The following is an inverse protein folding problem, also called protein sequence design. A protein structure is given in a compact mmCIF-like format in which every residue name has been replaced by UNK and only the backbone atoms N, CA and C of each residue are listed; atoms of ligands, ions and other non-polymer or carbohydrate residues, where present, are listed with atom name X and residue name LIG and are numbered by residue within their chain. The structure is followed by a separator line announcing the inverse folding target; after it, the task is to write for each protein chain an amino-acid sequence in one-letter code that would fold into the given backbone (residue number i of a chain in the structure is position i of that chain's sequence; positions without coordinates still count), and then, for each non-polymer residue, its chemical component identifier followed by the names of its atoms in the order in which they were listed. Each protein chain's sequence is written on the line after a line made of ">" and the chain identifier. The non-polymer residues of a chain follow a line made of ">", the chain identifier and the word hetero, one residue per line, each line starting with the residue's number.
data_IF_743972711144
#
_entry.id   IF_743972711144
#
_cell.length_a   1.000
_cell.length_b   1.000
_cell.length_c   1.000
_cell.angle_alpha   90.00
_cell.angle_beta   90.00
_cell.angle_gamma   90.00
#
_symmetry.space_group_name_H-M   'P 1'
#
loop_
_entity.id
_entity.type
_entity.pdbx_description
1 polymer ?
#
# COMPACT_ATOMS: atom_id res chain seq x y z
N UNK A 1 -17.76 46.90 -58.75
CA UNK A 1 -17.33 46.46 -57.16
C UNK A 1 -17.93 45.25 -56.31
N UNK A 2 -17.36 44.16 -55.50
CA UNK A 2 -17.41 42.91 -55.28
C UNK A 2 -17.94 42.89 -54.10
N UNK A 3 -19.09 41.82 -53.48
CA UNK A 3 -19.41 41.65 -52.25
C UNK A 3 -19.17 41.55 -51.43
N UNK A 4 -18.71 41.16 -49.70
CA UNK A 4 -18.42 40.90 -48.92
C UNK A 4 -19.69 39.92 -48.10
N UNK A 5 -19.60 38.85 -48.13
CA UNK A 5 -20.59 37.63 -47.18
C UNK A 5 -20.30 37.83 -46.12
N UNK A 6 -20.59 37.47 -44.86
CA UNK A 6 -19.96 37.31 -43.83
C UNK A 6 -20.33 36.14 -42.95
N UNK A 7 -19.66 35.36 -43.03
CA UNK A 7 -19.58 33.96 -42.23
C UNK A 7 -19.87 33.82 -40.56
N UNK A 8 -21.21 33.69 -39.95
CA UNK A 8 -20.84 33.47 -38.75
C UNK A 8 -20.69 31.99 -38.36
N UNK A 9 -19.59 31.61 -37.72
CA UNK A 9 -19.37 30.64 -37.15
C UNK A 9 -19.68 30.62 -35.59
N UNK A 10 -20.78 29.73 -35.21
CA UNK A 10 -21.23 29.49 -33.87
C UNK A 10 -20.49 28.58 -33.13
N UNK A 11 -20.48 29.04 -31.73
CA UNK A 11 -19.01 28.74 -30.63
C UNK A 11 -20.06 27.22 -30.14
N UNK A 12 -19.71 26.52 -30.01
CA UNK A 12 -20.76 25.50 -29.17
C UNK A 12 -19.52 25.57 -28.01
N UNK A 13 -19.80 25.82 -26.54
CA UNK A 13 -19.79 25.44 -25.47
C UNK A 13 -19.86 24.63 -24.75
N UNK A 14 -19.50 23.23 -24.70
CA UNK A 14 -19.24 21.73 -24.05
C UNK A 14 -18.70 22.58 -22.42
N UNK A 15 -20.30 22.42 -21.66
CA UNK A 15 -19.74 22.58 -19.84
C UNK A 15 -19.43 20.72 -19.95
N UNK A 16 -18.21 20.84 -19.69
CA UNK A 16 -17.99 20.09 -18.77
C UNK A 16 -17.85 19.87 -17.11
N UNK A 17 -18.51 18.96 -16.78
CA UNK A 17 -18.65 19.17 -14.81
C UNK A 17 -17.58 18.50 -14.58
N UNK A 18 -16.81 18.84 -14.04
CA UNK A 18 -15.44 18.80 -12.92
C UNK A 18 -15.67 18.34 -11.62
N UNK A 19 -16.35 16.87 -11.49
CA UNK A 19 -15.86 16.57 -10.51
C UNK A 19 -14.97 16.84 -8.88
N UNK A 20 -15.08 17.62 -8.51
CA UNK A 20 -13.87 18.25 -7.57
C UNK A 20 -13.58 17.30 -6.80
N UNK A 21 -14.07 16.43 -6.25
CA UNK A 21 -13.79 15.24 -5.11
C UNK A 21 -12.75 14.18 -5.91
N UNK A 22 -12.91 13.81 -7.05
CA UNK A 22 -11.78 12.86 -7.76
C UNK A 22 -10.35 13.21 -8.39
N UNK A 23 -10.44 14.51 -8.49
CA UNK A 23 -8.99 14.97 -8.68
C UNK A 23 -8.01 14.95 -7.60
N UNK A 24 -8.13 14.92 -6.38
CA UNK A 24 -7.58 15.52 -4.97
C UNK A 24 -7.44 13.97 -4.74
N UNK A 25 -8.25 12.66 -5.08
CA UNK A 25 -7.72 11.49 -4.36
C UNK A 25 -6.51 11.31 -5.08
N UNK A 26 -6.98 11.24 -6.66
CA UNK A 26 -6.31 10.60 -7.53
C UNK A 26 -4.43 11.24 -7.71
N UNK A 27 -4.94 13.12 -7.54
CA UNK A 27 -3.53 13.38 -7.36
C UNK A 27 -2.65 13.11 -5.77
N UNK A 28 -3.38 13.34 -4.95
CA UNK A 28 -2.97 12.92 -3.69
C UNK A 28 -2.21 11.10 -3.61
N UNK A 29 -2.85 10.30 -4.42
CA UNK A 29 -2.16 9.28 -4.58
C UNK A 29 -0.84 9.18 -5.63
N UNK A 30 -1.08 10.64 -6.53
CA UNK A 30 -0.06 10.39 -7.22
C UNK A 30 1.39 10.97 -7.17
N UNK A 31 0.98 11.80 -5.90
CA UNK A 31 2.07 12.36 -4.97
C UNK A 31 2.83 11.75 -4.31
N UNK A 32 2.40 10.52 -3.88
CA UNK A 32 3.58 9.66 -3.03
C UNK A 32 4.67 8.80 -3.87
N UNK A 33 4.83 9.08 -5.07
CA UNK A 33 5.52 8.19 -5.89
C UNK A 33 6.50 9.68 -5.97
N UNK A 34 6.72 10.67 -5.53
CA UNK A 34 7.81 11.19 -4.94
C UNK A 34 8.23 11.24 -3.56
N UNK A 35 8.07 10.25 -2.87
CA UNK A 35 7.93 10.34 -1.57
C UNK A 35 9.11 9.38 -1.55
N UNK A 36 10.47 9.91 -0.44
CA UNK A 36 11.09 9.09 0.12
C UNK A 36 11.99 8.98 1.58
N UNK A 37 11.99 8.45 1.96
CA UNK A 37 12.69 8.01 2.79
C UNK A 37 13.88 7.44 3.39
N UNK A 38 15.06 7.76 4.19
CA UNK A 38 15.84 6.73 4.02
C UNK A 38 15.59 4.92 3.51
N UNK A 39 16.63 4.50 3.38
CA UNK A 39 16.08 3.10 2.67
C UNK A 39 14.88 3.15 2.20
N UNK A 40 13.98 3.85 1.73
CA UNK A 40 12.85 3.38 1.05
C UNK A 40 12.58 4.26 -0.21
N UNK A 41 11.78 3.44 -1.17
CA UNK A 41 11.65 3.79 -2.80
C UNK A 41 10.37 3.26 -2.97
N UNK A 42 9.30 4.33 -3.05
CA UNK A 42 7.94 4.23 -4.11
C UNK A 42 8.21 3.30 -5.08
N UNK A 43 8.19 2.28 -5.80
CA UNK A 43 7.90 1.87 -7.33
C UNK A 43 6.57 2.19 -7.86
N UNK A 44 5.77 2.26 -7.58
CA UNK A 44 4.50 2.82 -8.40
C UNK A 44 3.12 2.99 -7.22
N UNK A 45 2.59 3.82 -7.76
CA UNK A 45 1.19 4.72 -7.14
C UNK A 45 0.12 4.36 -8.11
N UNK A 46 -0.63 4.04 -7.61
CA UNK A 46 -1.98 3.20 -8.36
C UNK A 46 -3.68 3.92 -7.33
N UNK A 47 -4.29 4.75 -7.99
CA UNK A 47 -5.23 4.94 -7.75
C UNK A 47 -6.41 4.10 -7.78
N UNK A 48 -7.42 3.24 -7.12
CA UNK A 48 -8.23 2.48 -7.39
C UNK A 48 -9.60 2.82 -7.07
N UNK A 49 -10.63 3.41 -8.64
CA UNK A 49 -12.04 3.39 -8.02
C UNK A 49 -12.60 2.14 -7.69
N UNK A 50 -12.52 1.00 -8.60
CA UNK A 50 -13.12 -0.15 -7.95
C UNK A 50 -13.34 -0.54 -6.76
N UNK A 51 -14.60 -1.42 -6.07
CA UNK A 51 -14.56 -1.90 -5.14
C UNK A 51 -14.76 -0.55 -4.09
N UNK A 52 -13.41 -1.15 -3.20
CA UNK A 52 -13.36 0.16 -2.30
C UNK A 52 -12.42 1.10 -2.46
N UNK A 53 -12.77 2.48 -2.81
CA UNK A 53 -11.69 2.98 -3.38
C UNK A 53 -10.99 3.31 -2.57
N UNK A 54 -9.69 3.29 -3.18
CA UNK A 54 -8.18 3.75 -2.10
C UNK A 54 -7.09 4.12 -3.24
N UNK A 55 -6.00 4.35 -2.62
CA UNK A 55 -4.79 4.27 -3.23
C UNK A 55 -3.90 3.26 -3.08
N UNK A 56 -3.15 2.63 -4.13
CA UNK A 56 -2.30 1.33 -3.69
C UNK A 56 -1.01 1.84 -3.92
N UNK A 57 0.09 1.52 -3.60
CA UNK A 57 1.35 1.81 -3.10
C UNK A 57 2.44 0.47 -2.99
N UNK A 58 3.19 0.46 -4.41
CA UNK A 58 4.10 -0.71 -3.89
C UNK A 58 5.67 -0.09 -4.24
N UNK A 59 6.00 -0.60 -2.96
CA UNK A 59 7.44 0.25 -2.59
C UNK A 59 8.66 -0.91 -2.17
N UNK A 60 9.85 -0.61 -2.01
CA UNK A 60 10.83 -1.47 -1.55
C UNK A 60 11.60 -0.49 -0.48
N UNK A 61 11.47 -1.76 0.48
CA UNK A 61 12.76 -1.11 1.50
C UNK A 61 14.16 -2.20 1.61
N UNK A 62 14.90 -1.10 1.64
CA UNK A 62 16.31 -1.14 1.51
C UNK A 62 16.78 -2.21 0.64
N UNK A 63 17.27 -3.37 0.25
CA UNK A 63 17.87 -3.91 -0.92
C UNK A 63 16.09 -4.58 -1.85
N UNK A 64 15.47 -5.57 -1.18
CA UNK A 64 14.63 -6.31 -1.47
C UNK A 64 13.31 -6.46 -0.77
N UNK A 65 12.83 -5.19 0.38
CA UNK A 65 11.80 -6.06 1.40
C UNK A 65 10.87 -5.43 0.52
N UNK A 66 9.71 -6.27 -0.65
CA UNK A 66 8.52 -5.54 -1.13
C UNK A 66 7.87 -5.51 0.14
N UNK A 67 6.98 -4.51 -0.70
CA UNK A 67 5.59 -4.46 -0.10
C UNK A 67 4.09 -3.97 -0.76
N UNK A 68 3.52 -4.21 -0.30
CA UNK A 68 2.03 -3.48 -0.93
C UNK A 68 1.09 -2.97 0.05
N UNK A 69 0.89 -1.27 0.12
CA UNK A 69 0.05 -0.16 1.46
C UNK A 69 -0.91 -0.02 0.20
N UNK A 70 -2.21 -0.60 1.13
CA UNK A 70 -3.53 0.42 0.37
C UNK A 70 -3.99 1.24 1.46
N UNK A 71 -4.36 2.45 0.87
CA UNK A 71 -4.84 3.43 1.64
C UNK A 71 -6.23 3.90 1.21
N UNK A 72 -7.33 3.44 2.04
CA UNK A 72 -8.71 3.67 1.39
C UNK A 72 -8.91 4.96 1.82
N UNK A 73 -9.83 5.33 0.68
CA UNK A 73 -10.36 7.28 0.64
C UNK A 73 -11.21 6.96 2.06
N UNK A 74 -11.77 6.48 2.81
CA UNK A 74 -12.86 6.44 3.40
C UNK A 74 -11.93 5.61 4.61
N UNK A 75 -10.81 6.32 4.95
CA UNK A 75 -9.74 5.78 6.25
C UNK A 75 -10.03 6.21 7.70
N UNK A 76 -10.69 5.07 8.14
CA UNK A 76 -10.93 5.04 9.53
C UNK A 76 -9.96 5.63 10.67
N UNK A 77 -9.01 5.94 10.56
CA UNK A 77 -7.69 6.57 11.43
C UNK A 77 -7.14 5.21 11.52
N UNK A 78 -7.04 3.80 11.27
CA UNK A 78 -6.42 3.06 11.95
C UNK A 78 -5.53 2.07 10.75
N UNK A 79 -4.67 1.76 11.25
CA UNK A 79 -3.70 0.83 10.44
C UNK A 79 -3.42 -0.46 10.78
N UNK A 80 -3.86 -1.75 9.85
CA UNK A 80 -3.62 -3.19 10.31
C UNK A 80 -2.60 -3.76 9.31
N UNK A 81 -1.63 -4.13 9.59
CA UNK A 81 -0.73 -5.26 8.48
C UNK A 81 -1.22 -6.36 8.66
N UNK A 82 -1.26 -7.47 7.02
CA UNK A 82 -1.67 -8.42 7.13
C UNK A 82 -0.24 -9.49 7.10
N UNK A 83 -0.10 -10.56 8.00
CA UNK A 83 1.05 -11.37 7.77
C UNK A 83 0.85 -12.18 6.61
N UNK A 84 1.55 -13.11 6.67
CA UNK A 84 1.81 -14.03 5.19
C UNK A 84 2.00 -15.33 5.90
N UNK A 85 1.97 -16.23 4.82
CA UNK A 85 1.91 -18.17 5.25
C UNK A 85 3.78 -18.55 4.80
N UNK A 86 3.82 -20.03 4.98
CA UNK A 86 5.00 -20.77 4.97
C UNK A 86 6.55 -19.89 5.11
N UNK A 87 6.99 -19.88 3.69
CA UNK A 87 8.04 -18.95 3.44
C UNK A 87 8.10 -18.05 2.88
N UNK A 88 6.82 -17.16 2.98
CA UNK A 88 6.89 -15.45 2.04
C UNK A 88 7.74 -15.23 1.59
N UNK A 89 7.90 -14.55 0.40
CA UNK A 89 7.85 -15.66 -1.20
C UNK A 89 6.98 -14.51 -2.13
N UNK A 90 6.46 -13.67 -1.43
CA UNK A 90 5.23 -12.94 -2.23
C UNK A 90 4.60 -12.25 -1.56
N UNK A 91 4.24 -10.76 -2.08
CA UNK A 91 3.77 -9.85 -1.11
C UNK A 91 2.11 -10.67 -0.67
N UNK A 92 1.77 -10.76 0.31
CA UNK A 92 0.85 -11.18 0.90
C UNK A 92 0.38 -10.53 1.88
N UNK A 93 -1.20 -10.16 2.10
CA UNK A 93 -1.74 -9.15 3.37
C UNK A 93 -2.77 -10.10 3.58
N UNK A 94 -2.93 -10.66 4.77
CA UNK A 94 -4.17 -11.74 5.13
C UNK A 94 -5.19 -10.54 6.08
N UNK A 95 -4.85 -9.23 6.46
CA UNK A 95 -5.69 -8.38 6.89
C UNK A 95 -7.13 -8.50 5.43
N UNK A 96 -6.92 -8.56 4.36
CA UNK A 96 -7.82 -8.66 3.23
C UNK A 96 -9.04 -9.34 3.62
N UNK A 97 -8.86 -10.99 4.33
CA UNK A 97 -9.85 -11.81 4.66
C UNK A 97 -9.92 -11.98 5.74
N UNK A 98 -9.24 -10.85 6.49
CA UNK A 98 -9.57 -11.33 8.12
C UNK A 98 -11.32 -11.12 8.63
N UNK A 99 -11.17 -12.51 9.70
CA UNK A 99 -12.67 -12.44 10.21
C UNK A 99 -13.60 -12.89 9.12
N UNK A 100 -15.09 -12.84 9.81
CA UNK A 100 -16.25 -13.52 8.94
C UNK A 100 -16.84 -12.38 8.32
N UNK A 101 -16.14 -11.60 7.45
CA UNK A 101 -17.38 -10.66 7.26
C UNK A 101 -16.27 -9.60 5.93
N UNK A 102 -16.27 -8.06 5.64
CA UNK A 102 -15.93 -7.25 5.33
C UNK A 102 -14.46 -8.23 5.81
N UNK A 103 -13.19 -7.39 4.57
CA UNK A 103 -11.51 -7.52 4.83
C UNK A 103 -11.72 -6.14 5.53
N UNK A 104 -9.83 -5.94 5.86
CA UNK A 104 -9.15 -4.93 6.69
C UNK A 104 -9.26 -3.49 5.79
N UNK A 105 -9.47 -3.18 4.30
CA UNK A 105 -9.62 -2.39 3.30
C UNK A 105 -10.91 -2.02 3.65
N UNK A 106 -12.02 -3.04 3.39
CA UNK A 106 -13.60 -2.50 3.12
C UNK A 106 -14.12 -2.01 4.38
N UNK A 107 -13.11 -2.00 6.20
CA UNK A 107 -13.66 -1.44 6.97
C UNK A 107 -13.32 -0.25 6.89
N UNK A 108 -12.54 0.17 5.79
CA UNK A 108 -11.67 1.54 6.08
C UNK A 108 -10.20 1.80 7.07
N UNK A 109 -9.89 0.29 7.10
CA UNK A 109 -8.11 0.62 7.74
C UNK A 109 -7.33 1.09 6.58
N UNK A 110 -6.12 1.22 6.51
CA UNK A 110 -4.93 1.12 5.77
C UNK A 110 -4.11 -0.16 5.89
N UNK A 111 -3.55 -0.68 5.14
CA UNK A 111 -3.28 -2.02 5.55
C UNK A 111 -2.06 -2.26 4.27
N UNK A 112 -1.08 -3.06 4.47
CA UNK A 112 -0.36 -3.33 4.09
C UNK A 112 0.43 -5.11 4.20
N UNK A 113 1.05 -5.67 3.11
CA UNK A 113 1.94 -6.87 3.07
C UNK A 113 3.30 -6.53 2.37
N UNK A 114 3.79 -7.91 2.88
CA UNK A 114 5.24 -8.28 2.32
C UNK A 114 5.88 -9.17 1.76
N UNK A 115 6.61 -9.33 0.94
CA UNK A 115 7.26 -10.62 0.45
C UNK A 115 8.65 -10.98 1.39
N UNK A 116 8.48 -10.37 2.14
CA UNK A 116 9.81 -10.40 3.80
C UNK A 116 10.96 -10.48 2.96
N UNK A 117 11.33 -9.92 1.91
CA UNK A 117 12.60 -9.32 1.49
C UNK A 117 13.25 -10.87 0.46
N UNK A 118 12.66 -11.55 -0.29
CA UNK A 118 12.73 -12.58 -1.29
C UNK A 118 10.99 -12.74 -2.34
N UNK A 119 11.89 -13.16 -3.37
CA UNK A 119 10.85 -13.89 -4.04
C UNK A 119 10.74 -15.55 -4.26
N UNK A 120 10.06 -15.75 -3.72
CA UNK A 120 10.51 -17.46 -4.07
C UNK A 120 8.54 -18.12 -4.06
N UNK A 121 8.49 -19.52 -4.60
CA UNK A 121 7.39 -20.31 -4.44
C UNK A 121 7.39 -20.37 -2.76
N UNK A 122 5.96 -20.59 -2.14
CA UNK A 122 6.06 -20.72 -0.57
C UNK A 122 6.56 -21.88 0.16
N UNK A 123 6.65 -22.75 -0.72
CA UNK A 123 7.66 -24.01 -0.15
C UNK A 123 9.41 -23.92 -0.28
N UNK A 124 9.62 -23.14 -1.17
CA UNK A 124 11.03 -22.54 -1.37
C UNK A 124 11.96 -22.20 -0.38
N UNK A 125 12.91 -23.14 0.24
CA UNK A 125 13.91 -22.05 1.33
C UNK A 125 15.44 -21.96 0.44
N UNK A 126 15.50 -22.38 -0.31
CA UNK A 126 16.96 -21.91 -1.22
C UNK A 126 17.20 -20.16 -0.84
N UNK A 127 16.26 -19.66 -0.68
CA UNK A 127 17.06 -18.13 -1.05
C UNK A 127 17.20 -17.96 0.33
N UNK A 128 17.18 -18.57 1.52
CA UNK A 128 18.06 -18.47 3.07
C UNK A 128 19.33 -19.07 3.07
N UNK A 129 19.25 -19.93 2.19
CA UNK A 129 21.10 -21.06 2.28
C UNK A 129 22.22 -19.22 2.07
N UNK A 130 23.08 -19.83 3.15
CA UNK A 130 24.22 -19.14 2.93
C UNK A 130 24.04 -17.42 3.24
N UNK A 131 22.56 -16.89 2.97
CA UNK A 131 22.02 -15.44 3.04
C UNK A 131 21.56 -15.14 4.44
N UNK A 132 22.08 -14.63 5.45
CA UNK A 132 21.76 -14.35 6.91
C UNK A 132 20.94 -12.34 6.39
N UNK A 133 21.18 -11.85 5.85
CA UNK A 133 20.59 -10.80 5.42
C UNK A 133 19.10 -11.52 5.57
N UNK A 134 19.39 -12.07 4.06
CA UNK A 134 16.81 -12.78 3.76
C UNK A 134 16.78 -13.54 4.85
N UNK A 135 17.85 -13.98 6.01
CA UNK A 135 17.54 -15.44 7.13
C UNK A 135 16.53 -14.31 8.15
N UNK A 136 17.30 -12.86 8.82
CA UNK A 136 17.36 -11.81 9.43
C UNK A 136 16.00 -11.22 9.10
N UNK A 137 15.46 -10.93 7.19
CA UNK A 137 14.07 -9.73 7.07
C UNK A 137 13.16 -10.85 7.55
N UNK A 138 13.38 -12.38 6.49
CA UNK A 138 11.98 -13.22 6.72
C UNK A 138 12.17 -13.49 8.46
N UNK A 139 12.87 -13.36 9.11
CA UNK A 139 12.67 -13.69 10.37
C UNK A 139 12.01 -12.68 11.38
N UNK A 140 12.25 -11.57 11.34
CA UNK A 140 11.91 -10.29 12.23
C UNK A 140 11.87 -9.20 11.37
N UNK A 141 12.87 -8.50 10.60
CA UNK A 141 13.25 -7.17 10.00
C UNK A 141 12.12 -6.89 9.30
N UNK A 142 11.65 -7.47 8.16
CA UNK A 142 10.74 -7.12 6.94
C UNK A 142 9.24 -6.40 7.35
N UNK A 143 9.08 -7.35 8.51
CA UNK A 143 7.51 -7.01 8.96
C UNK A 143 7.73 -5.71 9.75
N UNK A 144 8.52 -5.57 10.40
CA UNK A 144 8.87 -4.72 11.29
C UNK A 144 8.84 -3.05 10.69
N UNK A 145 9.91 -3.82 9.27
CA UNK A 145 10.79 -2.22 8.46
C UNK A 145 9.64 -1.89 7.52
N UNK A 146 8.73 -2.60 7.47
CA UNK A 146 7.35 -2.63 6.66
C UNK A 146 6.38 -1.60 6.98
N UNK A 147 6.03 -2.15 8.37
CA UNK A 147 4.76 -1.17 9.65
C UNK A 147 5.57 0.19 9.84
N UNK A 148 7.18 0.28 9.54
CA UNK A 148 7.37 1.57 9.87
C UNK A 148 7.22 2.59 8.86
N UNK A 149 7.22 2.00 8.08
CA UNK A 149 7.43 2.68 6.61
C UNK A 149 5.94 2.89 5.91
N UNK A 150 5.18 2.06 6.26
CA UNK A 150 4.08 1.85 5.72
C UNK A 150 2.97 3.48 6.65
N UNK A 151 3.49 3.52 8.14
CA UNK A 151 2.95 4.48 9.39
C UNK A 151 3.55 6.17 8.17
N UNK A 152 5.09 5.77 8.26
CA UNK A 152 5.51 6.96 7.35
C UNK A 152 4.42 7.45 6.35
N UNK A 153 4.30 6.83 5.33
CA UNK A 153 3.26 7.05 4.31
C UNK A 153 1.99 6.89 4.79
N UNK A 154 1.39 6.44 5.65
CA UNK A 154 0.05 6.78 5.95
C UNK A 154 -0.25 8.58 6.52
N UNK A 155 1.15 8.91 7.61
CA UNK A 155 1.06 9.73 8.00
C UNK A 155 1.22 11.24 6.77
N UNK A 156 2.13 11.28 5.37
CA UNK A 156 2.30 11.85 4.53
C UNK A 156 1.30 12.12 4.12
N UNK A 157 0.19 10.68 3.57
CA UNK A 157 -1.39 10.97 2.70
C UNK A 157 -1.98 11.34 3.23
N UNK A 158 -2.48 11.23 4.64
CA UNK A 158 -3.95 11.15 5.55
C UNK A 158 -3.28 12.72 6.09
N UNK A 159 -1.79 13.68 6.22
CA UNK A 159 -1.59 14.22 6.98
C UNK A 159 -1.95 14.02 9.07
N UNK A 160 -2.13 12.48 9.37
CA UNK A 160 -2.61 12.04 10.32
C UNK A 160 -1.56 10.85 10.62
N UNK A 161 -0.92 10.81 11.79
CA UNK A 161 -0.51 9.01 11.69
C UNK A 161 -1.96 8.22 12.50
N UNK A 162 -1.42 7.01 12.25
CA UNK A 162 -2.71 5.89 12.77
C UNK A 162 -3.03 6.17 14.34
N UNK A 163 -4.63 6.53 14.63
CA UNK A 163 -4.48 6.10 15.78
C UNK A 163 -4.35 5.04 16.69
N UNK A 164 -4.16 3.72 15.97
CA UNK A 164 -4.59 2.75 16.16
C UNK A 164 -3.60 1.84 14.83
N UNK A 165 -2.70 0.62 15.84
CA UNK A 165 -1.88 -0.30 14.51
C UNK A 165 -2.66 -1.55 15.19
N UNK A 166 -2.63 -2.53 14.25
CA UNK A 166 -3.39 -4.07 14.06
C UNK A 166 -2.24 -4.76 13.52
N UNK A 167 -2.16 -5.99 14.03
CA UNK A 167 -1.43 -7.03 13.50
C UNK A 167 -2.33 -7.83 13.31
N UNK A 168 -2.71 -8.59 12.38
CA UNK A 168 -3.38 -9.90 12.05
C UNK A 168 -2.65 -10.89 10.81
N UNK A 169 -1.94 -12.58 11.62
CA UNK A 169 -1.64 -13.45 10.53
C UNK A 169 -2.55 -14.92 11.08
N UNK A 170 -2.26 -15.84 10.33
CA UNK A 170 -2.25 -17.05 10.72
C UNK A 170 -0.87 -17.94 10.00
N UNK A 171 -0.26 -19.30 10.95
CA UNK A 171 1.08 -20.10 10.45
C UNK A 171 2.15 -18.86 10.36
N UNK A 172 2.70 -18.86 9.77
CA UNK A 172 3.90 -17.88 9.55
C UNK A 172 3.58 -16.73 9.87
N UNK A 173 2.30 -16.01 9.52
CA UNK A 173 1.72 -14.93 10.40
C UNK A 173 1.43 -14.28 11.67
N UNK A 174 1.16 -15.38 11.93
CA UNK A 174 1.19 -15.83 13.69
C UNK A 174 2.53 -15.79 14.24
N UNK A 175 3.32 -16.34 13.93
CA UNK A 175 4.99 -16.59 13.91
C UNK A 175 5.41 -14.84 13.98
N UNK A 176 5.02 -14.15 12.53
CA UNK A 176 4.93 -12.81 12.16
C UNK A 176 4.86 -12.03 13.82
N UNK A 177 3.79 -12.15 14.38
CA UNK A 177 2.67 -11.17 15.38
C UNK A 177 3.71 -11.68 16.57
N UNK A 178 3.87 -12.98 16.94
CA UNK A 178 4.77 -13.07 17.94
C UNK A 178 5.68 -12.32 18.26
N UNK A 179 6.53 -12.51 16.85
CA UNK A 179 8.13 -11.40 16.81
C UNK A 179 7.69 -10.09 17.17
N UNK A 180 6.55 -9.57 16.32
CA UNK A 180 6.48 -7.93 16.65
C UNK A 180 6.10 -7.75 18.33
N UNK A 181 5.64 -8.58 19.12
CA UNK A 181 5.25 -8.42 20.58
C UNK A 181 6.41 -8.76 21.20
N UNK A 182 7.52 -9.87 20.78
CA UNK A 182 8.42 -10.11 21.69
C UNK A 182 9.87 -8.79 21.30
N UNK A 183 9.74 -8.51 20.14
CA UNK A 183 10.68 -8.24 19.74
C UNK A 183 10.94 -6.31 19.05
N UNK A 184 9.62 -6.02 19.17
CA UNK A 184 9.01 -4.94 18.34
C UNK A 184 7.47 -4.08 19.23
N UNK A 185 7.51 -3.83 20.40
CA UNK A 185 6.76 -3.63 21.54
C UNK A 185 5.74 -2.24 21.01
#
# INVERSE_FOLDING_TARGET
>A
MRSISWVTAGITVSTFALGAGQSNAEEACADLASFTLQDLRIKATEKVDAGTPHCKVAGVIEKEINFELLLPDDWNGRFMMGGGGAYVGSIQNQALAYGSGPGALERGYATVGTDTGHVSSMVDGSWALNNVERQENFGHRAVHLTAVAAKAIIERYYARAPEYSYFVGCSRGGGQAMMETQRYP
#
